data_IF_569753599709
#
_entry.id   IF_569753599709
#
_cell.length_a   1.000
_cell.length_b   1.000
_cell.length_c   1.000
_cell.angle_alpha   90.00
_cell.angle_beta   90.00
_cell.angle_gamma   90.00
#
_symmetry.space_group_name_H-M   'P 1'
#
loop_
_entity.id
_entity.type
_entity.pdbx_description
1 polymer ?
#
# COMPACT_ATOMS: atom_id res chain seq x y z
N UNK A 1 8.79 8.19 -14.46
CA UNK A 1 9.74 6.89 -13.83
C UNK A 1 10.14 5.90 -15.28
N UNK A 2 11.47 5.29 -15.22
CA UNK A 2 11.45 4.01 -16.57
C UNK A 2 10.82 2.68 -15.67
N UNK A 3 10.34 2.12 -16.24
CA UNK A 3 9.83 0.68 -15.52
C UNK A 3 10.82 0.40 -15.19
N UNK A 4 10.75 0.14 -13.51
CA UNK A 4 11.91 -0.85 -12.85
C UNK A 4 11.39 -2.61 -13.43
N UNK A 5 11.60 -2.87 -14.02
CA UNK A 5 12.04 -4.10 -14.24
C UNK A 5 10.24 -4.29 -15.12
N UNK A 6 10.17 -5.16 -16.04
CA UNK A 6 8.83 -5.58 -16.65
C UNK A 6 7.73 -5.00 -16.68
N UNK A 7 7.88 -3.91 -16.83
CA UNK A 7 6.45 -2.61 -16.55
C UNK A 7 6.08 -2.03 -15.41
N UNK A 8 6.21 -2.74 -14.32
CA UNK A 8 6.28 -2.38 -12.91
C UNK A 8 6.59 -1.56 -11.99
N UNK A 9 6.03 -0.71 -11.66
CA UNK A 9 6.42 0.59 -11.07
C UNK A 9 6.22 0.91 -9.49
N UNK A 10 7.19 1.63 -8.65
CA UNK A 10 6.70 1.58 -7.18
C UNK A 10 5.65 2.08 -7.26
N UNK A 11 4.51 1.43 -6.55
CA UNK A 11 3.17 1.71 -6.13
C UNK A 11 2.71 2.87 -5.87
N UNK A 12 2.57 4.20 -6.02
CA UNK A 12 2.39 5.25 -5.34
C UNK A 12 0.94 4.83 -4.69
N UNK A 13 -0.19 4.24 -5.34
CA UNK A 13 -1.13 4.20 -4.81
C UNK A 13 -1.47 3.25 -3.82
N UNK A 14 -0.28 2.29 -3.65
CA UNK A 14 -0.45 1.49 -2.17
C UNK A 14 0.02 2.16 -1.19
N UNK A 15 0.88 3.70 -1.40
CA UNK A 15 1.56 4.22 -0.67
C UNK A 15 0.30 5.25 0.08
N UNK A 16 -0.66 5.81 -0.73
CA UNK A 16 -1.70 6.64 -0.37
C UNK A 16 -2.72 5.66 0.20
N UNK A 17 -3.03 4.53 -0.03
CA UNK A 17 -3.75 3.93 0.37
C UNK A 17 -3.52 3.01 2.15
N UNK A 18 -2.15 3.01 2.88
CA UNK A 18 -1.62 2.99 3.71
C UNK A 18 -1.80 4.80 4.85
N UNK A 19 -1.39 5.59 4.25
CA UNK A 19 -1.63 6.56 4.53
C UNK A 19 -2.84 6.98 4.92
N UNK A 20 -3.78 6.71 3.96
CA UNK A 20 -5.69 6.85 4.31
C UNK A 20 -5.67 6.30 5.43
N UNK A 21 -5.28 4.76 5.93
CA UNK A 21 -5.59 3.79 6.50
C UNK A 21 -5.14 4.41 7.77
N UNK A 22 -3.88 4.82 8.24
CA UNK A 22 -3.21 5.54 9.08
C UNK A 22 -4.12 6.55 9.61
N UNK A 23 -4.75 7.56 8.83
CA UNK A 23 -5.00 9.04 8.87
C UNK A 23 -6.86 8.81 9.50
N UNK A 24 -7.32 7.69 8.73
CA UNK A 24 -8.90 7.33 8.96
C UNK A 24 -9.28 5.92 9.43
N UNK A 25 -8.73 5.33 10.52
CA UNK A 25 -8.60 4.13 10.82
C UNK A 25 -10.08 3.84 11.29
N UNK A 26 -10.29 3.05 9.93
CA UNK A 26 -12.19 2.15 10.10
C UNK A 26 -12.64 1.42 9.37
N UNK A 27 -13.04 0.47 9.74
CA UNK A 27 -13.59 -0.91 8.50
C UNK A 27 -13.74 -0.60 7.48
N UNK A 28 -15.06 0.98 7.76
CA UNK A 28 -15.70 1.40 5.91
C UNK A 28 -14.66 2.23 5.21
N UNK A 29 -13.72 2.55 5.95
CA UNK A 29 -12.52 3.74 5.24
C UNK A 29 -11.78 2.62 4.55
N UNK A 30 -11.02 1.73 5.56
CA UNK A 30 -10.27 0.89 5.15
C UNK A 30 -10.99 -0.49 3.51
N UNK A 31 -12.26 -0.60 3.67
CA UNK A 31 -12.92 -1.42 2.96
C UNK A 31 -12.78 -0.22 1.32
N UNK A 32 -13.28 1.01 1.51
CA UNK A 32 -13.68 1.50 0.52
C UNK A 32 -12.18 2.35 0.04
N UNK A 33 -11.13 2.19 0.57
CA UNK A 33 -9.69 2.49 0.58
C UNK A 33 -9.22 1.14 -0.47
N UNK A 34 -9.01 0.05 -0.13
CA UNK A 34 -8.81 -1.04 -0.34
C UNK A 34 -9.59 -1.27 -1.83
N UNK A 35 -10.85 -1.16 -2.21
CA UNK A 35 -11.68 -1.60 -3.14
C UNK A 35 -10.97 -0.20 -4.32
N UNK A 36 -11.67 0.84 -3.50
CA UNK A 36 -11.13 1.86 -4.81
C UNK A 36 -9.59 2.00 -5.25
N UNK A 37 -8.62 1.55 -4.44
CA UNK A 37 -7.14 1.51 -4.56
C UNK A 37 -7.13 0.34 -5.78
N UNK A 38 -7.76 -1.13 -5.60
CA UNK A 38 -7.67 -2.21 -6.51
C UNK A 38 -8.39 -1.89 -7.24
N UNK A 39 -9.65 -0.75 -7.69
CA UNK A 39 -10.23 -0.67 -9.17
C UNK A 39 -9.18 0.01 -9.70
N UNK A 40 -8.69 1.61 -9.01
CA UNK A 40 -7.74 2.00 -9.77
C UNK A 40 -6.19 1.12 -10.52
N UNK A 41 -5.49 0.16 -9.32
CA UNK A 41 -4.69 -0.08 -9.53
C UNK A 41 -4.56 -1.33 -10.72
N UNK A 42 -5.89 -1.84 -11.25
CA UNK A 42 -5.86 -2.77 -11.80
C UNK A 42 -6.15 -2.32 -13.14
N UNK A 43 -6.86 -0.87 -13.12
CA UNK A 43 -7.20 0.21 -14.54
C UNK A 43 -5.83 0.85 -14.78
N UNK A 44 -4.74 0.89 -14.13
CA UNK A 44 -3.23 1.22 -14.21
C UNK A 44 -2.50 0.74 -14.23
N UNK A 45 -2.27 -0.81 -14.28
CA UNK A 45 -1.94 -1.98 -14.39
C UNK A 45 -0.53 -1.89 -15.26
N UNK A 46 0.84 -2.27 -15.24
CA UNK A 46 1.07 -2.62 -16.49
C UNK A 46 1.69 -3.66 -16.51
N UNK A 47 1.61 -4.66 -15.46
CA UNK A 47 1.93 -6.26 -15.45
C UNK A 47 0.91 -6.76 -16.40
N UNK A 48 1.34 -7.56 -17.03
CA UNK A 48 0.84 -8.76 -17.79
C UNK A 48 -0.95 -9.61 -17.27
N UNK A 49 -1.81 -9.07 -17.27
CA UNK A 49 -3.31 -9.47 -16.33
C UNK A 49 -2.64 -9.13 -15.25
N UNK A 50 -2.48 -7.87 -14.42
CA UNK A 50 -2.49 -7.64 -13.33
C UNK A 50 -3.81 -6.94 -12.60
N UNK A 51 -5.00 -7.13 -13.81
CA UNK A 51 -6.08 -6.63 -13.29
C UNK A 51 -6.90 -7.31 -12.52
N UNK A 52 -6.96 -8.59 -12.14
CA UNK A 52 -7.34 -9.16 -11.42
C UNK A 52 -6.61 -9.43 -10.16
N UNK A 53 -5.08 -9.94 -9.97
CA UNK A 53 -4.46 -9.50 -8.97
C UNK A 53 -4.62 -8.58 -8.02
N UNK A 54 -4.19 -7.38 -8.90
CA UNK A 54 -4.85 -6.00 -8.17
C UNK A 54 -5.71 -5.92 -7.44
N UNK A 55 -7.21 -6.16 -7.86
CA UNK A 55 -8.62 -6.30 -7.39
C UNK A 55 -8.99 -7.17 -6.16
N UNK A 56 -7.80 -8.23 -5.84
CA UNK A 56 -7.91 -9.41 -4.79
C UNK A 56 -6.30 -8.64 -4.02
N UNK A 57 -5.27 -8.44 -4.34
CA UNK A 57 -4.23 -7.46 -3.45
C UNK A 57 -5.03 -6.56 -2.50
N UNK A 58 -5.26 -5.42 -3.24
CA UNK A 58 -5.61 -4.54 -2.88
C UNK A 58 -6.29 -4.37 -1.36
N UNK A 59 -7.80 -5.29 -1.18
CA UNK A 59 -8.95 -5.40 -0.45
C UNK A 59 -7.85 -5.79 0.64
N UNK A 60 -7.55 -7.47 0.72
CA UNK A 60 -6.66 -8.09 1.10
C UNK A 60 -5.68 -7.29 2.52
N UNK A 61 -4.50 -6.87 1.56
CA UNK A 61 -3.65 -5.96 2.13
C UNK A 61 -3.93 -4.65 3.14
N UNK A 62 -5.14 -4.37 2.83
CA UNK A 62 -5.59 -3.00 3.47
C UNK A 62 -6.24 -3.24 4.79
N UNK A 63 -6.71 -4.44 4.56
CA UNK A 63 -7.15 -5.10 6.24
C UNK A 63 -6.14 -5.53 6.84
N UNK A 64 -4.92 -6.51 6.06
CA UNK A 64 -3.97 -6.66 6.83
C UNK A 64 -3.36 -5.88 7.60
N UNK A 65 -2.84 -4.46 6.91
CA UNK A 65 -2.58 -3.17 7.14
C UNK A 65 -3.38 -2.39 8.86
N UNK A 66 -4.60 -2.75 8.13
CA UNK A 66 -5.61 -2.08 9.09
C UNK A 66 -4.91 -3.33 10.75
N UNK A 67 -5.61 -3.99 10.20
CA UNK A 67 -5.10 -5.38 11.71
C UNK A 67 -3.25 -4.99 12.31
N UNK A 68 -2.37 -4.72 11.66
CA UNK A 68 -1.05 -4.28 11.83
C UNK A 68 -1.26 -3.20 12.62
N UNK A 69 -1.66 -2.27 12.31
CA UNK A 69 -2.01 -0.68 12.66
C UNK A 69 -2.51 -0.81 14.26
N UNK A 70 -4.21 -2.08 14.12
CA UNK A 70 -4.72 -1.94 15.81
C UNK A 70 -3.75 -2.49 16.28
N UNK A 71 -2.46 -3.28 16.40
CA UNK A 71 -1.42 -3.84 16.97
C UNK A 71 -0.65 -2.75 17.53
N UNK A 72 -0.39 -1.47 16.92
CA UNK A 72 0.40 -0.20 17.59
C UNK A 72 -0.52 0.10 18.61
N UNK A 73 0.06 0.12 20.18
CA UNK A 73 -0.52 0.45 21.45
C UNK A 73 -1.34 2.13 21.18
N UNK A 74 -1.19 2.54 20.39
CA UNK A 74 -1.73 4.02 20.15
C UNK A 74 -1.71 4.23 18.96
N UNK A 75 -3.13 3.91 18.01
CA UNK A 75 -3.61 4.19 17.16
C UNK A 75 -3.59 5.26 16.73
N UNK A 76 -4.19 6.68 17.50
CA UNK A 76 -4.42 7.67 17.34
C UNK A 76 -2.63 8.74 16.90
N UNK A 77 -1.62 7.84 17.51
CA UNK A 77 -0.64 8.74 17.73
C UNK A 77 0.73 8.56 16.95
N UNK A 78 0.16 7.80 15.68
CA UNK A 78 1.42 6.87 15.02
C UNK A 78 2.80 7.71 14.58
N UNK A 79 3.78 7.68 14.85
CA UNK A 79 5.05 8.18 14.91
C UNK A 79 5.48 8.10 12.85
N UNK A 80 6.02 8.75 12.43
CA UNK A 80 6.66 8.62 10.80
C UNK A 80 7.40 7.55 11.37
N UNK A 81 8.16 6.91 11.81
CA UNK A 81 9.03 5.43 12.14
C UNK A 81 7.94 4.13 12.02
N UNK A 82 6.90 4.59 12.28
CA UNK A 82 6.09 3.66 12.91
C UNK A 82 5.04 3.75 11.18
N UNK A 83 4.90 4.76 10.36
CA UNK A 83 4.06 4.63 9.40
C UNK A 83 4.75 4.10 8.18
N UNK A 84 6.22 4.63 8.53
CA UNK A 84 7.21 3.75 7.70
C UNK A 84 7.29 2.18 7.46
N UNK A 85 7.39 2.08 9.06
CA UNK A 85 7.93 0.06 9.36
C UNK A 85 6.30 -0.57 8.57
N UNK A 86 4.89 0.19 9.28
CA UNK A 86 3.74 -0.65 8.47
C UNK A 86 4.29 -0.48 7.15
N UNK A 87 4.57 0.90 6.38
CA UNK A 87 4.35 0.71 4.91
C UNK A 87 5.42 0.11 4.44
N UNK A 88 6.59 -0.46 5.16
CA UNK A 88 7.35 -1.33 4.49
C UNK A 88 6.53 -2.51 4.28
N UNK A 89 6.30 -3.38 5.83
CA UNK A 89 5.52 -4.63 5.74
C UNK A 89 4.40 -4.62 5.07
N UNK A 90 3.79 -3.98 5.17
CA UNK A 90 2.75 -3.65 3.88
C UNK A 90 3.22 -4.00 2.14
N UNK A 91 3.91 -3.13 2.23
CA UNK A 91 4.61 -3.46 0.47
C UNK A 91 4.90 -4.89 0.43
N UNK A 92 5.59 -5.43 1.13
CA UNK A 92 6.50 -6.46 1.34
C UNK A 92 5.19 -7.83 1.13
N UNK A 93 4.34 -7.86 2.07
CA UNK A 93 3.24 -8.25 2.18
C UNK A 93 2.11 -8.27 0.40
N UNK A 94 1.82 -6.86 0.49
CA UNK A 94 0.90 -6.89 -1.20
C UNK A 94 2.18 -7.23 -2.16
N UNK A 95 3.00 -6.98 -2.60
CA UNK A 95 3.76 -7.66 -3.36
C UNK A 95 3.74 -9.10 -2.93
N UNK A 96 4.29 -10.02 -2.33
CA UNK A 96 3.81 -11.34 -2.17
C UNK A 96 2.43 -11.61 -2.51
N UNK A 97 1.49 -11.13 -2.01
CA UNK A 97 -0.13 -11.63 -2.40
C UNK A 97 -0.21 -11.52 -3.82
N UNK A 98 0.25 -10.17 -4.49
CA UNK A 98 -0.20 -9.70 -6.24
C UNK A 98 0.65 -10.75 -6.85
N UNK A 99 2.10 -11.41 -6.34
CA UNK A 99 2.49 -12.15 -7.35
C UNK A 99 1.76 -13.73 -7.01
N UNK A 100 1.31 -13.99 -6.13
CA UNK A 100 0.75 -15.26 -5.70
C UNK A 100 -0.28 -15.19 -6.30
N UNK A 101 -1.24 -14.53 -6.47
CA UNK A 101 -2.36 -14.09 -7.33
C UNK A 101 -2.17 -14.30 -8.83
N UNK A 102 -0.89 -13.40 -9.00
CA UNK A 102 -0.68 -13.45 -10.59
C UNK A 102 0.09 -14.44 -11.13
N UNK A 103 0.48 -15.30 -10.25
CA UNK A 103 0.96 -16.92 -10.80
C UNK A 103 -0.22 -17.56 -10.61
N UNK A 104 -0.73 -17.91 -10.43
CA UNK A 104 -2.01 -18.87 -10.06
C UNK A 104 -2.91 -18.36 -11.42
N UNK A 105 -3.37 -17.23 -11.27
CA UNK A 105 -4.46 -17.01 -12.10
C UNK A 105 -4.42 -16.31 -13.49
N UNK A 106 -3.17 -15.86 -14.19
CA UNK A 106 -2.46 -15.55 -15.35
C UNK A 106 -1.71 -16.44 -15.74
N UNK A 107 -0.24 -16.51 -14.39
CA UNK A 107 0.65 -16.81 -14.90
C UNK A 107 1.86 -15.19 -14.76
N UNK A 108 2.88 -16.21 -14.42
CA UNK A 108 4.28 -15.24 -14.52
C UNK A 108 5.26 -15.10 -15.36
N UNK A 109 5.40 -13.71 -16.08
CA UNK A 109 6.53 -13.67 -16.84
C UNK A 109 7.99 -13.28 -16.35
N UNK A 110 8.08 -14.32 -15.55
CA UNK A 110 9.51 -14.48 -14.64
C UNK A 110 9.36 -15.20 -13.82
N UNK A 111 10.28 -15.90 -13.11
CA UNK A 111 10.47 -16.65 -11.67
C UNK A 111 9.90 -15.34 -10.47
N UNK A 112 9.08 -16.57 -9.52
CA UNK A 112 8.67 -15.43 -8.42
C UNK A 112 9.94 -14.89 -7.54
N UNK A 113 10.74 -15.54 -7.24
CA UNK A 113 12.52 -15.07 -7.05
C UNK A 113 12.48 -13.52 -7.38
N UNK A 114 12.20 -14.18 -8.67
CA UNK A 114 12.92 -12.68 -9.61
C UNK A 114 12.17 -11.85 -9.17
N UNK A 115 11.06 -11.70 -9.14
CA UNK A 115 9.71 -11.06 -9.53
C UNK A 115 10.23 -9.95 -8.02
N UNK A 116 10.11 -10.72 -6.66
CA UNK A 116 10.51 -10.22 -5.43
C UNK A 116 11.50 -9.70 -5.51
N UNK A 117 13.05 -10.10 -5.94
CA UNK A 117 13.90 -9.24 -5.29
C UNK A 117 14.13 -8.01 -6.44
N UNK A 118 13.43 -8.31 -7.66
CA UNK A 118 13.88 -7.69 -8.99
C UNK A 118 12.71 -6.32 -8.44
N UNK A 119 11.70 -6.42 -7.44
CA UNK A 119 10.63 -5.44 -7.61
C UNK A 119 10.03 -4.71 -6.62
N UNK A 120 9.61 -6.24 -5.73
CA UNK A 120 8.62 -5.80 -4.86
C UNK A 120 9.92 -5.14 -3.63
N UNK A 121 11.54 -5.81 -3.63
CA UNK A 121 12.00 -5.24 -2.62
C UNK A 121 12.19 -3.74 -2.91
N UNK A 122 12.86 -3.17 -4.14
CA UNK A 122 12.63 -1.64 -4.79
C UNK A 122 11.56 -0.96 -4.55
N UNK A 123 10.26 -1.57 -4.69
CA UNK A 123 9.16 -1.13 -4.44
C UNK A 123 9.11 -0.87 -2.63
N UNK A 124 9.10 -1.92 -2.14
CA UNK A 124 9.10 -1.19 -0.78
C UNK A 124 10.20 -0.43 -0.26
N UNK A 125 11.38 -0.51 -0.76
CA UNK A 125 12.61 0.85 -0.55
C UNK A 125 11.74 2.22 -0.63
N UNK A 126 11.45 2.22 -1.79
CA UNK A 126 10.71 3.67 -2.76
C UNK A 126 9.37 3.99 -1.76
N UNK A 127 8.64 3.07 -1.54
CA UNK A 127 7.16 3.42 -1.12
C UNK A 127 7.68 3.89 0.95
N UNK A 128 8.65 3.04 1.26
CA UNK A 128 8.58 3.46 2.52
C UNK A 128 9.19 4.85 2.95
N UNK A 129 10.70 5.24 1.74
CA UNK A 129 11.20 6.52 1.45
C UNK A 129 9.54 7.66 1.29
N UNK A 130 8.59 7.11 0.39
CA UNK A 130 7.86 8.63 0.36
C UNK A 130 7.10 8.37 1.57
N UNK A 131 6.78 7.26 2.38
CA UNK A 131 6.00 7.59 3.24
C UNK A 131 6.37 8.09 4.02
N UNK A 132 8.12 8.35 5.00
CA UNK A 132 8.86 8.95 5.67
C UNK A 132 8.70 10.70 5.00
N UNK A 133 8.50 10.83 3.91
CA UNK A 133 8.09 12.35 3.47
C UNK A 133 6.75 13.02 3.65
N UNK A 134 5.98 12.34 2.96
CA UNK A 134 4.52 12.29 3.33
C UNK A 134 4.10 12.24 4.30
N UNK A 135 4.36 11.48 5.26
CA UNK A 135 3.64 11.43 6.38
C UNK A 135 3.38 12.58 7.26
N UNK A 136 4.53 13.14 7.25
CA UNK A 136 4.86 14.11 8.85
C UNK A 136 4.53 15.29 8.02
N UNK A 137 4.29 15.48 6.59
CA UNK A 137 3.66 16.70 5.71
C UNK A 137 2.17 16.82 5.99
N UNK A 138 1.47 15.71 5.75
CA UNK A 138 0.10 15.03 5.57
C UNK A 138 -0.13 15.63 7.40
N UNK A 139 0.08 14.98 8.37
CA UNK A 139 0.05 15.06 9.41
C UNK A 139 -0.25 16.62 9.96
N UNK A 140 1.02 17.34 9.40
CA UNK A 140 1.30 19.18 9.95
C UNK A 140 0.13 19.96 9.30
N UNK A 141 -0.67 19.09 7.90
CA UNK A 141 -1.64 19.74 7.41
C UNK A 141 -3.39 19.37 8.35
N UNK A 142 -3.28 18.19 8.47
CA UNK A 142 -4.54 17.66 9.15
C UNK A 142 -4.24 18.39 10.83
N UNK A 143 -3.61 18.93 11.59
CA UNK A 143 -3.40 19.76 12.54
C UNK A 143 -4.04 21.05 12.60
N UNK A 144 -3.99 21.58 11.26
CA UNK A 144 -3.99 23.02 11.02
C UNK A 144 -5.21 23.48 10.48
N UNK A 145 -5.63 22.33 9.91
CA UNK A 145 -7.12 22.15 9.35
C UNK A 145 -8.66 22.07 10.34
N UNK A 146 -9.73 22.31 10.36
CA UNK A 146 -10.61 22.04 10.80
C UNK A 146 -11.13 20.36 10.72
N UNK A 147 -10.54 19.41 10.00
CA UNK A 147 -10.99 18.67 10.09
C UNK A 147 -10.69 17.30 11.41
N UNK A 148 -9.90 18.41 12.10
CA UNK A 148 -9.76 17.44 14.00
C UNK A 148 -10.76 17.36 14.27
N UNK A 149 -11.79 18.56 14.16
CA UNK A 149 -13.00 18.10 14.99
C UNK A 149 -13.77 17.35 14.64
N UNK A 150 -14.01 16.22 13.69
CA UNK A 150 -14.04 15.19 12.96
C UNK A 150 -13.40 13.66 13.44
N UNK A 151 -12.48 14.12 13.33
CA UNK A 151 -11.38 13.15 13.73
C UNK A 151 -11.39 12.26 15.27
N UNK A 152 -11.41 13.01 16.38
CA UNK A 152 -11.89 12.65 17.82
C UNK A 152 -12.52 11.86 17.79
#
# INVERSE_FOLDING_TARGET
MPPVLFGMKPDMMLTMMFLGILLFPGIKNVLLLGLTTGAISALTTGFPGGQVPNIIDKPITAFIIFGLLLLVRNVTTVKTPVAAALTAVGTLVSGIIFLSAAALIVGLPGGLMALIVGVVLPATVVNTIVMVVVYPIVNSVLKRTSISAKVS
#
